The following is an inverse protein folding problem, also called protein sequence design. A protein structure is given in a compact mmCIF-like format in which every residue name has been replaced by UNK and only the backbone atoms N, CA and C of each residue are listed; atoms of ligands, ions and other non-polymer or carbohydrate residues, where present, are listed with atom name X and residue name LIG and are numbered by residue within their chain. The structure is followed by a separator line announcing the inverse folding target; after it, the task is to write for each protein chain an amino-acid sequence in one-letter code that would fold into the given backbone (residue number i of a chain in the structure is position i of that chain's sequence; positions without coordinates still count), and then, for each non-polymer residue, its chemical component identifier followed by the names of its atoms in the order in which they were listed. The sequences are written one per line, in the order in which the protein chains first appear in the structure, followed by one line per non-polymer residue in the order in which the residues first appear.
data_IF_542585464498
#
_entry.id   IF_542585464498
#
_cell.length_a   1.000
_cell.length_b   1.000
_cell.length_c   1.000
_cell.angle_alpha   90.00
_cell.angle_beta   90.00
_cell.angle_gamma   90.00
#
_symmetry.space_group_name_H-M   'P 1'
#
loop_
_entity.id
_entity.type
_entity.pdbx_description
1 polymer ?
#
# COMPACT_ATOMS: atom_id res chain seq x y z
N UNK A 1 77.78 -35.72 -33.22
CA UNK A 1 77.04 -36.41 -32.70
C UNK A 1 76.00 -35.53 -31.60
N UNK A 2 76.09 -34.22 -32.01
CA UNK A 2 75.20 -33.29 -31.07
C UNK A 2 73.77 -32.44 -31.79
N UNK A 3 73.94 -32.77 -32.74
CA UNK A 3 72.87 -32.25 -33.54
C UNK A 3 71.19 -32.92 -33.38
N UNK A 4 71.10 -34.39 -33.22
CA UNK A 4 69.85 -35.30 -32.97
C UNK A 4 69.70 -34.84 -31.64
N UNK A 5 69.49 -34.62 -30.49
CA UNK A 5 69.31 -34.11 -29.21
C UNK A 5 68.47 -33.21 -29.57
N UNK A 6 68.43 -31.87 -29.91
CA UNK A 6 68.46 -30.38 -30.48
C UNK A 6 66.65 -31.07 -31.02
N UNK A 7 66.38 -31.69 -31.73
CA UNK A 7 65.10 -31.42 -33.00
C UNK A 7 64.16 -32.26 -32.05
N UNK A 8 64.38 -33.87 -31.03
CA UNK A 8 63.19 -34.22 -30.36
C UNK A 8 64.11 -33.07 -28.97
N UNK A 9 64.20 -32.23 -28.59
CA UNK A 9 63.72 -31.79 -27.64
C UNK A 9 62.94 -30.26 -27.95
N UNK A 10 63.10 -30.09 -29.20
CA UNK A 10 62.21 -28.82 -29.67
C UNK A 10 61.21 -29.53 -30.08
N UNK A 11 60.89 -30.77 -30.57
CA UNK A 11 59.49 -31.50 -30.59
C UNK A 11 58.18 -31.91 -29.20
N UNK A 12 59.09 -32.09 -28.12
CA UNK A 12 58.58 -32.53 -27.15
C UNK A 12 57.88 -30.78 -26.19
N UNK A 13 59.00 -29.98 -26.55
CA UNK A 13 58.79 -28.87 -26.20
C UNK A 13 57.59 -28.42 -26.61
N UNK A 14 57.56 -28.06 -28.43
CA UNK A 14 56.14 -27.67 -28.87
C UNK A 14 55.26 -28.34 -29.01
N UNK A 15 54.90 -29.79 -28.54
CA UNK A 15 53.89 -30.68 -28.17
C UNK A 15 53.21 -30.59 -26.58
N UNK A 16 54.52 -30.37 -25.79
CA UNK A 16 54.15 -29.69 -24.64
C UNK A 16 53.35 -28.33 -24.66
N UNK A 17 53.71 -27.26 -25.15
CA UNK A 17 53.06 -26.28 -25.54
C UNK A 17 51.77 -26.52 -25.67
N UNK A 18 51.20 -27.13 -26.71
CA UNK A 18 50.24 -27.31 -27.65
C UNK A 18 49.03 -28.04 -26.62
N UNK A 19 49.36 -28.54 -25.59
CA UNK A 19 48.85 -29.14 -24.39
C UNK A 19 48.09 -28.37 -23.50
N UNK A 20 48.30 -27.23 -23.40
CA UNK A 20 48.01 -26.09 -22.72
C UNK A 20 46.29 -26.59 -22.24
N UNK A 21 45.97 -26.90 -21.32
CA UNK A 21 44.47 -27.36 -21.47
C UNK A 21 43.44 -25.92 -21.37
N UNK A 22 42.82 -25.73 -22.47
CA UNK A 22 42.01 -24.79 -22.65
C UNK A 22 41.10 -24.82 -21.54
N UNK A 23 41.17 -23.67 -20.75
CA UNK A 23 39.96 -23.30 -19.64
C UNK A 23 38.48 -22.74 -20.36
N UNK A 24 37.51 -23.96 -20.45
CA UNK A 24 36.67 -23.94 -21.48
C UNK A 24 35.27 -23.34 -20.39
N UNK A 25 35.65 -22.12 -20.25
CA UNK A 25 35.18 -21.26 -19.66
C UNK A 25 33.35 -21.29 -20.22
N UNK A 26 32.41 -22.23 -19.64
CA UNK A 26 31.45 -22.36 -19.90
C UNK A 26 30.46 -21.18 -20.22
N UNK A 27 30.48 -20.59 -20.95
CA UNK A 27 29.62 -19.39 -21.42
C UNK A 27 28.47 -19.61 -22.15
N UNK A 28 26.87 -19.29 -21.15
CA UNK A 28 25.81 -19.89 -22.52
C UNK A 28 25.70 -19.40 -23.80
N UNK A 29 25.55 -19.65 -24.86
CA UNK A 29 25.51 -19.40 -26.35
C UNK A 29 24.29 -18.08 -26.42
N UNK A 30 24.85 -16.61 -26.64
CA UNK A 30 24.26 -15.71 -26.63
C UNK A 30 23.69 -15.66 -28.19
N UNK A 31 24.14 -16.37 -28.89
CA UNK A 31 23.09 -16.79 -30.13
C UNK A 31 22.98 -18.07 -31.00
N UNK A 32 22.16 -18.25 -31.38
CA UNK A 32 21.73 -19.39 -32.27
C UNK A 32 21.44 -19.18 -33.13
N UNK A 33 22.16 -19.76 -34.30
CA UNK A 33 22.16 -19.83 -36.06
C UNK A 33 22.44 -18.05 -35.94
N UNK A 34 23.53 -17.66 -35.41
CA UNK A 34 23.49 -16.23 -36.70
C UNK A 34 22.94 -15.04 -35.60
N UNK A 35 21.43 -15.93 -34.99
CA UNK A 35 20.61 -14.59 -33.94
C UNK A 35 20.86 -14.20 -32.70
N UNK A 36 20.80 -13.42 -32.53
CA UNK A 36 21.11 -13.37 -30.85
C UNK A 36 19.82 -13.25 -30.35
N UNK A 37 19.91 -14.39 -29.09
CA UNK A 37 18.30 -14.54 -28.42
C UNK A 37 17.70 -13.13 -27.95
N UNK A 38 16.64 -13.13 -27.72
CA UNK A 38 16.19 -12.16 -27.42
C UNK A 38 16.61 -11.60 -25.92
N UNK A 39 16.60 -10.49 -24.84
CA UNK A 39 16.98 -10.71 -23.64
C UNK A 39 16.29 -9.60 -22.98
N UNK A 40 15.93 -9.73 -21.88
CA UNK A 40 15.53 -8.24 -20.68
C UNK A 40 16.56 -8.08 -20.55
N UNK A 41 18.01 -8.15 -20.26
CA UNK A 41 18.93 -7.38 -19.92
C UNK A 41 19.13 -5.80 -20.19
N UNK A 42 19.30 -5.20 -21.76
CA UNK A 42 19.44 -4.13 -21.84
C UNK A 42 18.06 -2.99 -21.33
N UNK A 43 16.77 -3.58 -21.19
CA UNK A 43 15.91 -2.98 -19.56
C UNK A 43 16.37 -2.96 -18.32
N UNK A 44 16.96 -3.99 -17.92
CA UNK A 44 17.10 -4.04 -16.77
C UNK A 44 18.36 -3.18 -16.22
N UNK A 45 19.23 -3.22 -16.74
CA UNK A 45 20.64 -2.25 -17.19
C UNK A 45 20.10 -1.03 -16.92
N UNK A 46 18.60 -0.52 -17.09
CA UNK A 46 18.47 1.35 -17.27
C UNK A 46 17.46 1.08 -15.91
N UNK A 47 17.18 0.22 -15.44
CA UNK A 47 16.12 -0.07 -14.14
C UNK A 47 16.38 -0.25 -12.71
N UNK A 48 17.16 -1.60 -12.88
CA UNK A 48 17.48 -1.61 -11.49
C UNK A 48 18.60 -1.15 -11.01
N UNK A 49 18.82 0.25 -11.14
CA UNK A 49 19.52 1.47 -10.19
C UNK A 49 18.16 2.03 -9.46
N UNK A 50 17.37 2.07 -10.41
CA UNK A 50 15.93 2.93 -9.13
C UNK A 50 15.36 1.85 -8.63
N UNK A 51 15.87 0.76 -8.27
CA UNK A 51 15.13 -0.51 -7.32
C UNK A 51 16.40 -0.58 -6.31
N UNK A 52 15.92 -0.25 -5.01
CA UNK A 52 16.57 -0.33 -3.98
C UNK A 52 16.36 -1.05 -2.80
N UNK A 53 17.18 -1.30 -1.64
CA UNK A 53 17.22 -2.51 -0.77
C UNK A 53 17.21 -1.29 0.44
N UNK A 54 15.95 -1.19 1.48
CA UNK A 54 15.29 -1.20 2.55
C UNK A 54 15.57 -2.00 3.67
N UNK A 55 16.82 -1.76 4.32
CA UNK A 55 16.92 -2.41 5.76
C UNK A 55 16.23 -1.39 7.10
N UNK A 56 15.64 -2.11 7.90
CA UNK A 56 15.05 -1.45 8.52
C UNK A 56 15.26 -2.18 10.02
N UNK A 57 15.20 -1.37 11.33
CA UNK A 57 15.81 -1.92 12.69
C UNK A 57 14.65 -1.11 13.58
N UNK A 58 14.32 -1.94 14.57
CA UNK A 58 13.81 -1.00 16.04
C UNK A 58 13.95 -1.89 16.95
N UNK A 59 12.57 -1.91 17.75
CA UNK A 59 12.56 -2.52 19.33
C UNK A 59 10.93 -2.60 19.12
N UNK A 60 10.90 -3.89 19.97
CA UNK A 60 9.53 -4.34 19.67
C UNK A 60 8.78 -5.08 21.49
N UNK A 61 8.11 -4.53 21.91
CA UNK A 61 7.85 -4.93 23.48
C UNK A 61 6.98 -6.31 23.20
N UNK A 62 7.67 -7.40 23.96
CA UNK A 62 7.28 -8.76 23.87
C UNK A 62 6.99 -9.01 25.07
N UNK A 63 5.71 -8.91 25.09
CA UNK A 63 5.16 -9.93 26.96
C UNK A 63 5.59 -10.74 26.53
N UNK A 64 6.77 -11.34 27.55
CA UNK A 64 7.36 -12.78 27.94
C UNK A 64 6.36 -13.46 28.70
N UNK A 65 5.57 -15.16 28.18
CA UNK A 65 4.80 -15.47 28.86
C UNK A 65 5.72 -16.21 30.15
N UNK A 66 5.15 -16.19 31.31
CA UNK A 66 5.86 -16.55 32.59
C UNK A 66 6.35 -17.28 32.64
N UNK A 67 7.27 -17.73 33.11
CA UNK A 67 7.88 -19.53 33.20
C UNK A 67 7.18 -19.87 33.93
N UNK A 68 7.07 -21.20 33.73
CA UNK A 68 6.58 -22.54 34.54
C UNK A 68 7.68 -22.73 36.00
N UNK A 69 8.64 -22.18 35.70
CA UNK A 69 9.68 -22.10 37.29
C UNK A 69 9.19 -20.71 38.05
N UNK A 70 8.62 -19.67 37.60
CA UNK A 70 8.53 -18.66 37.98
C UNK A 70 6.97 -18.59 38.79
N UNK A 71 6.58 -19.59 38.73
CA UNK A 71 5.00 -20.07 39.35
C UNK A 71 5.22 -21.30 40.56
N UNK A 72 6.69 -21.34 40.39
CA UNK A 72 6.77 -22.20 41.84
C UNK A 72 8.15 -21.25 43.03
N UNK A 73 8.06 -20.19 42.96
CA UNK A 73 8.20 -18.76 43.46
C UNK A 73 7.38 -18.20 43.71
N UNK A 74 6.30 -18.03 43.25
CA UNK A 74 5.01 -17.20 43.93
C UNK A 74 4.81 -16.03 43.77
N UNK A 75 5.33 -15.45 42.62
CA UNK A 75 4.90 -14.42 42.05
C UNK A 75 5.08 -14.34 40.11
N UNK A 76 4.13 -15.16 39.49
CA UNK A 76 4.29 -14.42 38.33
C UNK A 76 4.43 -12.79 37.45
N UNK A 77 5.25 -12.01 37.95
CA UNK A 77 4.50 -10.84 37.18
C UNK A 77 4.93 -11.09 35.68
N UNK A 78 4.09 -10.79 34.51
CA UNK A 78 4.10 -10.53 33.02
C UNK A 78 5.03 -9.01 33.02
N UNK A 79 6.78 -9.37 32.73
CA UNK A 79 7.66 -9.00 32.40
C UNK A 79 7.82 -8.40 30.77
N UNK A 80 7.29 -7.33 30.46
CA UNK A 80 8.10 -6.50 29.29
C UNK A 80 9.18 -6.97 28.59
N UNK A 81 9.70 -7.37 27.73
CA UNK A 81 11.19 -7.27 27.11
C UNK A 81 11.03 -6.41 26.24
N UNK A 82 11.70 -5.48 25.81
CA UNK A 82 11.79 -4.72 24.08
C UNK A 82 12.92 -5.62 23.70
N UNK A 83 12.37 -6.28 22.68
CA UNK A 83 13.35 -7.30 21.84
C UNK A 83 13.47 -6.44 19.97
N UNK A 84 15.04 -6.26 20.29
CA UNK A 84 15.09 -5.65 18.81
C UNK A 84 14.50 -7.03 17.40
N UNK A 85 14.35 -5.74 16.71
CA UNK A 85 14.34 -6.50 15.11
C UNK A 85 14.93 -6.09 14.46
N UNK A 86 15.09 -6.40 13.59
CA UNK A 86 15.64 -5.94 11.77
C UNK A 86 14.54 -6.47 10.85
N UNK A 87 14.47 -5.99 9.66
CA UNK A 87 13.69 -6.48 8.74
C UNK A 87 14.47 -5.56 7.18
N UNK A 88 14.24 -6.39 6.23
CA UNK A 88 14.50 -6.16 5.09
C UNK A 88 13.14 -5.99 4.46
N UNK A 89 13.57 -5.36 2.69
CA UNK A 89 12.66 -4.94 1.94
C UNK A 89 12.70 -4.60 0.51
N UNK A 90 12.65 -4.12 -0.25
CA UNK A 90 12.77 -3.00 -1.47
C UNK A 90 12.32 -2.12 -1.60
N UNK A 91 12.48 -0.92 -2.13
CA UNK A 91 11.81 0.28 -2.76
C UNK A 91 12.03 0.73 -3.95
N UNK A 92 11.36 1.67 -4.85
CA UNK A 92 11.40 2.31 -5.85
C UNK A 92 11.64 3.22 -6.06
N UNK A 93 12.94 4.33 -6.38
CA UNK A 93 12.95 5.59 -6.61
C UNK A 93 12.07 6.17 -7.80
N UNK A 94 10.93 7.21 -7.55
CA UNK A 94 10.39 7.95 -8.12
C UNK A 94 10.00 8.88 -8.72
N UNK A 95 11.04 9.88 -7.83
CA UNK A 95 11.79 11.47 -7.96
C UNK A 95 12.96 11.30 -7.73
N UNK A 96 14.38 11.18 -8.69
CA UNK A 96 15.47 11.56 -8.62
C UNK A 96 15.79 12.47 -7.85
N UNK A 97 15.44 13.74 -8.48
CA UNK A 97 15.77 15.04 -7.80
C UNK A 97 14.71 15.06 -5.85
N UNK A 98 14.35 15.33 -6.01
CA UNK A 98 13.69 14.98 -4.35
C UNK A 98 13.96 13.78 -3.67
N UNK A 99 14.63 12.55 -4.28
CA UNK A 99 15.04 11.47 -3.79
C UNK A 99 14.05 10.73 -2.63
N UNK A 100 12.66 10.71 -3.51
CA UNK A 100 11.57 9.80 -3.33
C UNK A 100 11.62 8.79 -3.53
N UNK A 101 11.39 7.24 -2.47
CA UNK A 101 11.45 5.80 -2.67
C UNK A 101 10.43 5.09 -1.83
N UNK A 102 9.50 4.81 -2.64
CA UNK A 102 7.83 4.30 -2.80
C UNK A 102 8.35 2.59 -1.90
N UNK A 103 7.67 2.33 -1.27
CA UNK A 103 7.97 0.89 -0.38
C UNK A 103 6.66 0.40 -0.28
N UNK A 104 6.63 -0.52 0.36
CA UNK A 104 5.17 -1.08 1.46
C UNK A 104 5.08 -0.47 2.99
N UNK A 105 4.21 0.09 3.69
CA UNK A 105 3.96 0.36 4.80
C UNK A 105 4.23 -0.57 5.97
N UNK A 106 3.94 -2.41 5.37
CA UNK A 106 4.38 -3.42 6.14
C UNK A 106 6.16 -3.48 6.14
N UNK A 107 7.14 -3.22 5.26
CA UNK A 107 8.40 -3.16 5.13
C UNK A 107 8.77 -2.27 6.33
N UNK A 108 8.22 -1.19 6.19
CA UNK A 108 8.73 0.15 7.62
C UNK A 108 8.12 -0.25 8.91
N UNK A 109 7.30 -1.20 9.21
CA UNK A 109 6.23 -0.92 10.36
C UNK A 109 6.89 -1.08 11.76
N UNK A 110 6.85 -0.26 12.08
CA UNK A 110 7.48 -0.64 13.60
C UNK A 110 8.96 -0.08 13.84
N UNK A 111 9.60 0.48 12.04
CA UNK A 111 10.94 1.04 12.01
C UNK A 111 11.41 2.24 13.06
N UNK A 112 12.52 2.00 13.89
CA UNK A 112 13.04 3.30 14.59
C UNK A 112 14.08 3.75 13.80
N UNK A 113 14.61 3.08 12.61
CA UNK A 113 15.73 2.85 11.68
C UNK A 113 15.41 2.49 10.55
N UNK A 114 15.84 3.27 9.64
CA UNK A 114 15.34 2.95 8.02
C UNK A 114 17.01 3.10 7.01
N UNK A 115 17.40 2.51 6.24
CA UNK A 115 18.85 2.27 5.54
C UNK A 115 18.03 2.01 4.53
N UNK A 116 18.52 2.84 3.68
CA UNK A 116 18.37 2.20 1.70
C UNK A 116 19.86 2.27 1.55
N UNK A 117 19.79 1.54 0.64
CA UNK A 117 20.89 0.96 -0.34
C UNK A 117 20.80 0.74 -1.95
N UNK A 118 21.63 1.80 -2.26
CA UNK A 118 21.42 1.41 -3.84
C UNK A 118 22.38 0.77 -4.67
N UNK A 119 21.91 0.31 -5.62
CA UNK A 119 22.73 -0.74 -6.62
C UNK A 119 24.07 -0.41 -6.62
N UNK A 120 25.01 0.40 -6.46
CA UNK A 120 26.12 0.84 -6.12
C UNK A 120 26.60 0.75 -5.18
N UNK A 121 25.63 0.42 -3.95
CA UNK A 121 26.22 0.08 -2.69
C UNK A 121 26.43 1.08 -1.80
N UNK A 122 25.96 2.26 -2.53
CA UNK A 122 26.04 3.68 -1.92
C UNK A 122 24.74 3.68 -0.35
N UNK A 123 25.17 3.91 0.85
CA UNK A 123 23.91 3.73 1.97
C UNK A 123 23.57 5.21 2.56
N UNK A 124 22.10 5.17 2.17
CA UNK A 124 21.45 6.28 3.13
C UNK A 124 20.40 5.93 4.04
N UNK A 125 20.89 7.07 5.24
CA UNK A 125 19.45 7.22 6.17
C UNK A 125 18.52 7.69 5.57
N UNK A 126 17.21 7.06 5.85
CA UNK A 126 15.94 7.55 4.98
C UNK A 126 14.73 7.99 6.50
N UNK A 127 13.83 9.40 6.24
CA UNK A 127 13.24 9.96 6.58
C UNK A 127 11.64 9.31 6.10
N UNK A 128 10.95 9.29 6.67
CA UNK A 128 9.41 8.99 6.07
C UNK A 128 8.82 10.25 6.36
N UNK A 129 8.59 10.22 5.12
CA UNK A 129 7.52 11.32 4.39
C UNK A 129 6.15 11.26 4.93
N UNK A 130 5.27 10.24 5.05
CA UNK A 130 4.46 9.67 5.17
C UNK A 130 3.66 7.94 4.76
N UNK A 131 2.58 7.36 5.12
CA UNK A 131 2.33 6.19 5.38
C UNK A 131 0.72 5.94 4.75
N UNK A 132 0.36 4.66 4.20
CA UNK A 132 -1.36 4.56 4.40
C UNK A 132 -1.40 3.29 4.36
N UNK A 133 -1.41 2.75 6.04
CA UNK A 133 -1.46 1.43 6.22
C UNK A 133 -2.70 0.97 5.53
N UNK A 134 -4.06 1.12 4.97
CA UNK A 134 -5.03 0.31 4.67
C UNK A 134 -4.60 0.03 2.70
N UNK A 135 -4.04 1.11 2.47
CA UNK A 135 -2.93 0.41 0.75
C UNK A 135 -1.83 0.27 1.20
N UNK A 136 -1.27 0.00 1.89
CA UNK A 136 0.16 -0.73 2.22
C UNK A 136 1.30 0.08 1.12
N UNK A 137 0.94 1.45 1.11
CA UNK A 137 2.17 1.85 1.00
C UNK A 137 2.66 3.05 1.93
N UNK A 138 3.99 3.30 1.42
CA UNK A 138 5.15 4.16 2.06
C UNK A 138 5.53 5.38 1.17
N UNK A 139 5.99 6.58 1.62
CA UNK A 139 6.75 7.43 0.98
C UNK A 139 7.90 7.27 1.87
N UNK A 140 9.07 7.09 1.07
CA UNK A 140 10.40 8.01 1.76
C UNK A 140 11.16 8.56 1.07
N UNK A 141 12.28 9.59 1.96
CA UNK A 141 12.82 9.89 1.40
C UNK A 141 14.33 9.95 1.65
N UNK A 142 15.35 10.34 0.72
CA UNK A 142 16.76 10.13 1.07
C UNK A 142 17.60 11.28 0.53
N UNK A 143 18.69 11.53 1.15
CA UNK A 143 19.52 12.79 0.25
C UNK A 143 20.88 12.02 0.05
N UNK A 144 20.77 11.87 -1.19
CA UNK A 144 21.60 11.43 -2.84
C UNK A 144 21.52 12.16 -3.52
N UNK A 145 22.64 12.35 -3.97
CA UNK A 145 22.98 12.72 -5.53
C UNK A 145 22.69 11.63 -6.86
N UNK A 146 22.92 11.74 -7.53
CA UNK A 146 23.27 10.90 -8.63
C UNK A 146 22.23 9.41 -8.68
N UNK A 147 21.19 10.21 -9.01
CA UNK A 147 19.92 8.68 -8.55
C UNK A 147 19.40 8.64 -9.87
N UNK A 148 18.07 7.40 -10.04
CA UNK A 148 17.81 6.78 -11.35
C UNK A 148 16.60 6.36 -10.75
N UNK A 149 15.80 7.49 -11.72
CA UNK A 149 14.26 7.35 -11.32
C UNK A 149 13.69 6.06 -12.22
N UNK A 150 12.71 5.24 -12.11
CA UNK A 150 12.01 4.68 -12.64
C UNK A 150 11.08 5.55 -13.19
N UNK A 151 10.20 5.04 -14.38
CA UNK A 151 9.26 5.70 -14.73
C UNK A 151 8.03 5.08 -14.83
N UNK A 152 7.25 6.02 -14.39
CA UNK A 152 5.50 5.59 -14.28
C UNK A 152 4.90 5.41 -15.83
N UNK A 153 4.34 3.94 -15.83
CA UNK A 153 3.41 3.74 -16.80
C UNK A 153 1.81 4.00 -16.11
N UNK A 154 0.97 4.36 -17.32
CA UNK A 154 -0.74 4.48 -16.70
C UNK A 154 -1.27 2.76 -16.97
N UNK A 155 -1.23 1.95 -15.11
CA UNK A 155 -1.65 1.04 -14.72
C UNK A 155 -3.41 1.17 -15.40
N UNK A 156 -4.04 1.94 -15.66
CA UNK A 156 -5.48 1.52 -16.56
C UNK A 156 -5.48 1.05 -17.88
N UNK A 157 -4.16 1.16 -18.23
CA UNK A 157 -4.16 0.14 -19.95
C UNK A 157 -3.59 -1.01 -19.82
N UNK A 158 -3.54 -1.22 -18.88
CA UNK A 158 -2.86 -2.72 -18.65
C UNK A 158 -3.93 -3.84 -19.02
N UNK A 159 -3.74 -4.81 -19.99
CA UNK A 159 -4.69 -6.27 -19.90
C UNK A 159 -3.83 -7.08 -19.39
N UNK A 160 -4.69 -8.45 -18.88
CA UNK A 160 -4.57 -9.43 -18.70
C UNK A 160 -3.91 -10.36 -20.15
N UNK A 161 -2.16 -10.70 -19.79
CA UNK A 161 -1.60 -11.37 -20.87
C UNK A 161 -0.32 -10.38 -20.99
N UNK A 162 -0.50 -9.31 -20.53
CA UNK A 162 0.75 -8.09 -20.81
C UNK A 162 1.98 -9.07 -20.43
N UNK A 163 3.44 -8.76 -20.59
CA UNK A 163 4.04 -9.37 -19.83
C UNK A 163 5.07 -8.05 -18.73
N UNK A 164 5.44 -8.93 -17.99
CA UNK A 164 5.60 -8.38 -16.34
C UNK A 164 7.11 -8.71 -15.82
N UNK A 165 7.77 -7.92 -15.23
CA UNK A 165 9.00 -8.26 -14.73
C UNK A 165 8.70 -7.76 -13.55
N UNK A 166 8.84 -8.63 -12.37
CA UNK A 166 9.38 -7.87 -10.61
C UNK A 166 10.89 -7.87 -10.57
N UNK A 167 10.83 -6.96 -9.73
CA UNK A 167 12.36 -6.60 -9.42
C UNK A 167 12.44 -5.90 -7.61
N UNK A 168 13.28 -7.11 -7.18
CA UNK A 168 13.19 -6.43 -5.28
C UNK A 168 14.93 -6.80 -5.05
N UNK A 169 15.37 -5.89 -4.24
CA UNK A 169 17.11 -6.01 -3.91
C UNK A 169 16.90 -5.83 -2.48
N UNK A 170 16.26 -7.37 -1.88
CA UNK A 170 16.37 -7.55 -0.34
C UNK A 170 17.54 -7.31 0.65
N UNK A 171 18.50 -7.47 -0.24
CA UNK A 171 19.93 -7.40 0.17
C UNK A 171 20.88 -6.44 0.10
N UNK A 172 20.47 -5.43 -1.28
CA UNK A 172 21.39 -4.38 -1.44
C UNK A 172 22.56 -4.92 -2.40
N UNK A 173 23.22 -6.18 -2.12
CA UNK A 173 24.05 -6.75 -3.39
C UNK A 173 23.50 -7.38 -4.07
N UNK A 174 22.85 -7.77 -4.69
CA UNK A 174 21.99 -8.31 -5.99
C UNK A 174 20.73 -8.18 -5.85
N UNK A 175 19.92 -7.54 -6.65
CA UNK A 175 18.63 -7.58 -7.40
C UNK A 175 18.06 -9.24 -7.77
N UNK A 176 16.99 -9.66 -7.54
CA UNK A 176 15.75 -10.49 -7.73
C UNK A 176 15.20 -9.92 -8.71
N UNK A 177 15.31 -11.10 -9.98
CA UNK A 177 14.63 -10.03 -11.02
C UNK A 177 13.62 -11.46 -11.96
N UNK A 178 12.20 -11.49 -12.24
CA UNK A 178 11.53 -12.96 -12.19
C UNK A 178 10.97 -11.91 -13.46
N UNK A 179 10.04 -12.80 -14.17
CA UNK A 179 9.23 -12.65 -15.21
C UNK A 179 7.94 -13.48 -15.07
N UNK A 180 6.95 -12.68 -16.06
CA UNK A 180 5.32 -13.59 -15.87
C UNK A 180 4.61 -12.49 -16.84
N UNK A 181 3.31 -12.45 -16.13
CA UNK A 181 2.53 -11.92 -17.70
C UNK A 181 1.58 -11.11 -16.19
N UNK A 182 0.39 -10.35 -16.85
CA UNK A 182 -0.62 -9.71 -15.93
C UNK A 182 -1.45 -11.01 -15.71
N UNK A 183 -1.98 -11.54 -14.69
CA UNK A 183 -2.56 -13.15 -14.83
C UNK A 183 -4.22 -12.52 -14.67
N UNK A 184 -4.47 -11.42 -13.74
CA UNK A 184 -5.66 -10.76 -13.60
C UNK A 184 -5.72 -9.21 -13.19
N UNK A 185 -6.51 -8.42 -13.10
CA UNK A 185 -7.04 -6.90 -12.79
C UNK A 185 -7.87 -6.83 -11.89
N UNK A 186 -8.09 -5.82 -11.15
CA UNK A 186 -8.98 -5.33 -10.41
C UNK A 186 -9.31 -6.49 -9.02
N UNK A 187 -8.50 -7.06 -8.78
CA UNK A 187 -8.25 -7.89 -7.87
C UNK A 187 -8.15 -7.29 -6.57
N UNK A 188 -9.81 -7.76 -5.74
CA UNK A 188 -10.39 -7.24 -4.97
C UNK A 188 -10.97 -8.28 -3.87
N UNK A 189 -11.18 -7.36 -2.72
CA UNK A 189 -12.16 -8.40 -0.92
C UNK A 189 -11.10 -9.79 -1.06
N UNK A 190 -10.24 -9.98 -0.73
CA UNK A 190 -9.02 -11.06 -1.04
C UNK A 190 -9.07 -10.80 0.87
N UNK A 191 -9.32 -9.49 1.19
CA UNK A 191 -9.16 -8.74 2.76
C UNK A 191 -7.35 -9.13 3.21
N UNK A 192 -6.85 -9.00 2.39
CA UNK A 192 -5.08 -8.93 2.26
C UNK A 192 -5.20 -7.13 3.11
N UNK A 193 -5.88 -6.57 2.48
CA UNK A 193 -5.22 -4.89 2.66
C UNK A 193 -6.86 -3.97 3.11
N UNK A 194 -6.82 -2.85 3.37
CA UNK A 194 -8.22 -2.42 3.97
C UNK A 194 -8.64 -1.75 2.44
N UNK A 195 -8.30 -1.32 1.45
CA UNK A 195 -8.03 -1.02 0.15
C UNK A 195 -7.43 -1.73 -1.05
N UNK A 196 -8.12 -2.42 -2.05
CA UNK A 196 -7.60 -3.34 -2.65
C UNK A 196 -8.22 -3.71 -4.46
N UNK A 197 -7.26 -3.48 -5.21
CA UNK A 197 -7.35 -3.26 -6.68
C UNK A 197 -6.36 -3.72 -7.32
N UNK A 198 -5.66 -5.08 -6.75
CA UNK A 198 -4.19 -5.84 -7.22
C UNK A 198 -4.50 -5.70 -8.30
N UNK A 199 -3.25 -6.05 -9.24
CA UNK A 199 -2.57 -6.64 -10.17
C UNK A 199 -1.76 -7.67 -9.67
N UNK A 200 -2.67 -9.16 -10.15
CA UNK A 200 -2.31 -10.21 -10.28
C UNK A 200 -1.29 -11.12 -11.23
N UNK A 201 -0.04 -10.84 -10.93
CA UNK A 201 0.93 -11.67 -11.63
C UNK A 201 1.55 -13.23 -11.13
N UNK A 202 1.99 -13.79 -11.78
CA UNK A 202 2.62 -15.26 -12.24
C UNK A 202 4.16 -15.20 -11.66
N UNK A 203 4.75 -13.89 -12.12
CA UNK A 203 6.22 -13.34 -12.00
C UNK A 203 6.27 -13.55 -10.42
N UNK A 204 7.42 -14.30 -10.20
CA UNK A 204 7.92 -15.01 -8.69
C UNK A 204 7.91 -13.85 -7.87
N UNK A 205 7.16 -13.66 -7.07
CA UNK A 205 7.13 -12.30 -5.76
C UNK A 205 7.53 -13.41 -4.58
N UNK A 206 8.37 -13.42 -3.56
CA UNK A 206 9.22 -13.97 -2.73
C UNK A 206 9.34 -12.82 -1.82
N UNK A 207 9.42 -13.35 -0.59
CA UNK A 207 10.13 -12.16 0.93
C UNK A 207 11.48 -12.09 0.16
N UNK A 208 10.67 -9.88 0.58
CA UNK A 208 12.47 -9.28 0.03
C UNK A 208 11.98 -8.73 -1.12
N UNK A 209 11.35 -8.95 -2.42
CA UNK A 209 10.23 -8.45 -3.57
C UNK A 209 9.55 -7.02 -2.82
N UNK A 210 9.07 -7.62 -1.64
CA UNK A 210 8.08 -6.55 -1.08
C UNK A 210 8.50 -5.07 -1.19
N UNK A 211 7.42 -3.82 -1.66
CA UNK A 211 7.86 -2.67 -1.57
C UNK A 211 8.59 -2.17 -3.51
N UNK A 212 9.13 -3.64 -4.15
CA UNK A 212 10.17 -3.35 -5.01
C UNK A 212 9.05 -3.37 -6.50
N UNK A 213 9.89 -3.28 -7.42
CA UNK A 213 8.73 -2.66 -8.81
C UNK A 213 8.36 -3.91 -9.40
N UNK A 214 6.72 -3.66 -9.99
CA UNK A 214 6.44 -4.48 -11.21
C UNK A 214 6.37 -3.33 -12.24
N UNK A 215 7.42 -4.04 -13.54
CA UNK A 215 7.39 -3.36 -14.78
C UNK A 215 6.73 -3.68 -15.95
N UNK A 216 6.31 -3.60 -16.95
CA UNK A 216 6.48 -3.68 -18.75
C UNK A 216 7.86 -3.77 -18.76
N UNK A 217 7.89 -4.44 -20.24
CA UNK A 217 9.07 -4.50 -21.17
C UNK A 217 9.87 -3.53 -21.42
N UNK A 218 9.14 -2.04 -21.52
CA UNK A 218 10.19 -0.89 -21.54
C UNK A 218 10.49 -0.70 -20.05
N UNK A 219 10.93 -0.89 -18.88
CA UNK A 219 10.74 -0.97 -17.98
C UNK A 219 10.07 0.17 -16.60
N UNK A 220 8.80 0.58 -17.42
CA UNK A 220 7.99 1.50 -17.04
C UNK A 220 7.08 0.75 -15.54
N UNK A 221 7.28 1.43 -14.52
CA UNK A 221 6.45 1.20 -13.39
C UNK A 221 5.04 0.57 -13.26
N UNK A 222 4.59 -0.80 -13.07
CA UNK A 222 3.19 -0.84 -13.63
C UNK A 222 2.27 -1.24 -12.10
N UNK A 223 3.02 -1.50 -11.40
CA UNK A 223 2.98 -1.62 -10.07
C UNK A 223 4.15 -1.85 -8.65
N UNK A 224 3.71 -1.88 -7.48
CA UNK A 224 4.75 -1.78 -6.58
C UNK A 224 4.00 -3.62 -5.67
N UNK A 225 5.16 -4.53 -6.21
CA UNK A 225 4.78 -5.37 -5.29
C UNK A 225 4.51 -5.51 -4.19
N UNK A 226 3.59 -6.14 -3.30
CA UNK A 226 3.08 -6.29 -1.91
C UNK A 226 2.74 -7.61 -1.58
N UNK A 227 2.10 -8.35 -1.80
CA UNK A 227 1.67 -9.82 -1.31
C UNK A 227 2.03 -10.82 -2.19
N UNK A 228 1.55 -12.28 -1.68
CA UNK A 228 1.67 -13.57 -2.63
C UNK A 228 0.33 -14.19 -1.41
N UNK A 229 -0.18 -14.91 -2.31
CA UNK A 229 -1.27 -15.81 -2.27
C UNK A 229 -0.78 -17.68 -2.24
N UNK A 230 -0.12 -18.25 -1.08
CA UNK A 230 0.30 -19.84 -1.02
C UNK A 230 -0.13 -20.12 0.59
N UNK A 231 -0.42 -21.48 0.42
CA UNK A 231 -0.36 -22.19 1.59
C UNK A 231 0.76 -22.15 2.83
N UNK A 232 1.58 -22.39 2.46
CA UNK A 232 3.39 -21.99 3.26
C UNK A 232 3.93 -20.86 2.99
N UNK A 233 2.88 -19.98 2.18
CA UNK A 233 3.94 -18.58 2.39
C UNK A 233 5.09 -18.21 1.37
N UNK A 234 5.11 -19.40 0.77
CA UNK A 234 5.91 -19.69 -0.69
C UNK A 234 4.94 -18.95 -2.25
N UNK A 235 5.80 -18.63 -3.11
CA UNK A 235 4.82 -18.39 -4.37
C UNK A 235 4.75 -19.34 -5.16
N UNK A 236 2.97 -19.46 -5.52
CA UNK A 236 2.60 -20.77 -5.92
C UNK A 236 1.85 -20.15 -7.67
N UNK A 237 2.61 -19.41 -8.04
CA UNK A 237 2.38 -18.39 -9.45
C UNK A 237 1.24 -17.91 -9.52
N UNK A 238 1.12 -17.02 -7.82
CA UNK A 238 -0.04 -15.87 -7.57
C UNK A 238 0.54 -14.99 -6.80
N UNK A 239 0.75 -13.67 -7.34
CA UNK A 239 1.37 -12.61 -6.81
C UNK A 239 0.62 -11.79 -6.87
N UNK A 240 0.76 -10.24 -5.99
CA UNK A 240 -0.08 -8.93 -5.89
C UNK A 240 0.56 -7.80 -5.96
N UNK A 241 0.16 -7.09 -6.98
CA UNK A 241 1.07 -5.43 -6.86
C UNK A 241 -0.42 -4.37 -6.81
N UNK A 242 0.06 -3.50 -5.83
CA UNK A 242 -0.59 -2.46 -6.07
C UNK A 242 -0.58 -1.65 -7.22
N UNK A 243 -1.47 -0.87 -8.07
CA UNK A 243 -1.06 -0.50 -9.55
C UNK A 243 -0.37 0.85 -9.27
N UNK A 244 0.17 1.35 -10.54
CA UNK A 244 0.92 2.37 -10.33
C UNK A 244 0.23 3.79 -10.10
N UNK A 245 -0.96 3.92 -10.91
CA UNK A 245 -1.93 5.18 -10.48
C UNK A 245 -2.16 5.19 -9.22
N UNK A 246 -2.75 4.08 -8.94
CA UNK A 246 -3.20 4.11 -6.94
C UNK A 246 -1.93 4.52 -6.47
N UNK A 247 -0.79 3.90 -6.63
CA UNK A 247 0.36 4.18 -5.40
C UNK A 247 0.46 5.87 -5.47
N UNK A 248 0.50 6.31 -7.49
CA UNK A 248 0.80 7.43 -7.69
C UNK A 248 -0.19 9.09 -7.01
N UNK A 249 -1.40 8.36 -7.21
CA UNK A 249 -2.63 9.06 -6.72
C UNK A 249 -2.24 8.91 -4.72
N UNK A 250 -1.73 8.22 -4.06
CA UNK A 250 -1.67 8.18 -2.74
C UNK A 250 -0.11 9.10 -2.27
N UNK A 251 0.50 8.59 -3.26
CA UNK A 251 2.46 9.71 -2.86
C UNK A 251 1.77 10.70 -3.09
N UNK A 252 1.43 11.17 -3.75
CA UNK A 252 0.86 12.69 -4.32
C UNK A 252 -0.07 13.04 -2.88
N UNK A 253 -0.84 13.00 -2.46
CA UNK A 253 -0.83 13.52 -1.07
C UNK A 253 -0.70 13.41 -0.31
N UNK A 254 0.24 12.19 0.16
CA UNK A 254 1.06 12.43 1.34
C UNK A 254 1.82 13.51 0.97
N UNK A 255 2.39 14.10 -0.12
CA UNK A 255 3.58 14.94 -0.72
C UNK A 255 2.65 16.21 -0.13
N UNK A 256 1.52 16.23 -0.81
CA UNK A 256 0.70 17.65 -0.55
C UNK A 256 0.01 17.86 0.55
N UNK A 257 -0.02 17.18 1.44
CA UNK A 257 -0.60 17.07 2.69
C UNK A 257 -0.29 16.42 4.01
N UNK A 258 0.83 15.65 3.61
CA UNK A 258 1.51 14.87 4.86
C UNK A 258 0.68 13.60 5.52
N UNK A 259 -0.23 13.01 4.68
CA UNK A 259 -1.55 12.25 4.59
C UNK A 259 -2.49 12.02 3.77
N UNK A 260 -2.86 10.39 2.84
CA UNK A 260 -3.82 10.17 2.96
C UNK A 260 -5.53 10.92 3.02
N UNK A 261 -6.21 11.63 2.29
CA UNK A 261 -6.90 12.38 2.44
C UNK A 261 -8.37 11.26 1.63
N UNK A 262 -9.33 9.86 2.26
CA UNK A 262 -9.81 9.22 1.21
C UNK A 262 -11.40 10.17 1.05
N UNK A 263 -10.88 10.10 -0.48
CA UNK A 263 -12.32 10.43 -1.25
C UNK A 263 -13.58 9.28 -1.36
N UNK A 264 -15.01 9.73 -1.00
CA UNK A 264 -16.03 8.86 -0.65
C UNK A 264 -17.07 9.74 -1.71
N UNK A 265 -18.73 8.72 -1.85
CA UNK A 265 -19.39 9.17 -2.58
C UNK A 265 -20.61 9.08 -1.56
N UNK A 266 -20.38 8.33 -0.86
CA UNK A 266 -21.60 8.81 -0.22
C UNK A 266 -22.50 7.76 0.03
N UNK A 267 -22.55 6.31 -0.89
CA UNK A 267 -23.49 5.30 -1.08
C UNK A 267 -23.11 4.19 -0.60
N UNK A 268 -24.12 3.01 -0.67
CA UNK A 268 -23.64 1.71 0.15
C UNK A 268 -24.46 0.93 -0.99
N UNK A 269 -23.73 -0.49 -1.39
CA UNK A 269 -24.02 -1.14 -2.47
C UNK A 269 -23.51 -2.09 -2.22
N UNK A 270 -23.32 -3.78 -3.58
CA UNK A 270 -23.00 -4.47 -3.58
C UNK A 270 -22.18 -5.29 -5.33
N UNK A 271 -21.74 -5.72 -4.80
CA UNK A 271 -21.41 -6.31 -7.04
C UNK A 271 -22.40 -6.76 -7.41
N UNK A 272 -22.44 -6.33 -8.74
CA UNK A 272 -24.15 -7.11 -9.37
C UNK A 272 -23.71 -8.48 -9.90
N UNK A 273 -23.88 -9.54 -9.12
CA UNK A 273 -24.12 -10.72 -9.86
C UNK A 273 -25.39 -11.09 -10.48
N UNK A 274 -25.19 -12.44 -11.35
CA UNK A 274 -26.16 -12.70 -12.29
C UNK A 274 -27.84 -13.03 -11.61
N UNK A 275 -27.60 -13.31 -10.46
CA UNK A 275 -29.48 -13.37 -9.91
C UNK A 275 -29.87 -11.70 -9.76
N UNK A 276 -28.99 -11.02 -8.97
CA UNK A 276 -29.32 -9.65 -8.66
C UNK A 276 -29.72 -8.75 -10.47
N UNK A 277 -28.44 -8.96 -11.41
CA UNK A 277 -28.89 -8.27 -12.30
C UNK A 277 -30.32 -9.02 -13.10
N UNK A 278 -30.91 -10.30 -13.08
CA UNK A 278 -31.69 -10.82 -13.38
C UNK A 278 -32.87 -10.24 -13.11
N UNK A 279 -32.88 -10.17 -11.18
CA UNK A 279 -34.23 -9.63 -10.62
C UNK A 279 -34.57 -8.32 -10.80
N UNK A 280 -33.48 -7.59 -11.20
CA UNK A 280 -33.78 -6.04 -11.72
C UNK A 280 -33.65 -5.64 -13.44
N UNK A 281 -33.59 -6.58 -14.14
CA UNK A 281 -33.81 -6.65 -15.06
C UNK A 281 -32.98 -5.74 -16.22
N UNK A 282 -31.08 -5.72 -15.63
CA UNK A 282 -30.63 -5.28 -16.26
C UNK A 282 -29.64 -6.19 -17.14
N UNK A 283 -29.50 -5.21 -18.23
CA UNK A 283 -28.40 -5.68 -19.15
C UNK A 283 -27.00 -5.62 -19.40
N UNK A 284 -26.44 -5.28 -18.01
CA UNK A 284 -25.16 -5.19 -17.55
C UNK A 284 -24.98 -6.35 -16.79
N UNK A 285 -23.77 -7.28 -16.77
CA UNK A 285 -23.33 -8.45 -16.07
C UNK A 285 -22.34 -8.00 -14.83
N UNK A 286 -21.92 -7.21 -15.16
CA UNK A 286 -20.80 -6.71 -13.77
C UNK A 286 -21.07 -4.98 -13.63
N UNK A 287 -20.26 -4.83 -12.30
CA UNK A 287 -20.30 -3.52 -11.81
C UNK A 287 -20.57 -3.42 -10.44
N UNK A 288 -20.76 -2.54 -9.79
CA UNK A 288 -21.32 -1.92 -8.74
C UNK A 288 -22.53 -1.34 -8.47
N UNK A 289 -23.25 -2.01 -7.81
CA UNK A 289 -24.91 -1.82 -7.68
C UNK A 289 -25.09 -0.86 -6.67
N UNK A 290 -25.66 0.36 -6.75
CA UNK A 290 -26.24 0.93 -5.88
C UNK A 290 -27.80 1.09 -5.56
N UNK A 291 -27.14 0.42 -3.93
CA UNK A 291 -27.97 0.49 -2.95
C UNK A 291 -29.32 1.25 -2.34
N UNK A 292 -28.10 2.20 -1.89
CA UNK A 292 -28.96 3.57 -1.11
C UNK A 292 -27.58 4.77 -1.53
N UNK A 293 -27.73 5.83 -1.36
CA UNK A 293 -27.45 6.87 -1.47
C UNK A 293 -27.53 7.77 -0.68
N UNK A 294 -26.38 8.12 0.36
CA UNK A 294 -26.83 9.02 1.89
C UNK A 294 -27.36 10.45 1.45
N UNK A 295 -27.77 11.32 1.92
CA UNK A 295 -28.18 12.71 1.46
C UNK A 295 -26.94 13.48 2.08
N UNK A 296 -27.10 14.42 1.26
CA UNK A 296 -26.32 15.75 1.05
C UNK A 296 -24.61 14.95 0.83
N UNK A 297 -24.55 13.75 0.36
CA UNK A 297 -23.23 13.40 -0.51
C UNK A 297 -23.08 13.69 -1.81
N UNK A 298 -21.84 13.70 -1.74
CA UNK A 298 -21.20 13.98 -3.51
C UNK A 298 -22.50 13.05 -4.13
N UNK A 299 -22.68 11.99 -4.22
CA UNK A 299 -23.02 11.14 -4.95
C UNK A 299 -24.76 11.49 -5.18
N UNK A 300 -25.08 12.15 -4.38
CA UNK A 300 -26.42 12.69 -3.88
C UNK A 300 -26.44 14.13 -4.84
N UNK A 301 -25.46 14.69 -4.67
CA UNK A 301 -25.20 16.22 -5.16
C UNK A 301 -25.33 16.26 -6.84
N UNK A 302 -24.77 14.43 -7.60
CA UNK A 302 -24.26 14.31 -8.68
C UNK A 302 -25.55 13.95 -9.47
N UNK A 303 -26.55 13.21 -8.29
CA UNK A 303 -27.95 12.91 -8.64
C UNK A 303 -27.35 11.31 -9.38
N UNK A 304 -26.38 10.57 -8.74
CA UNK A 304 -27.11 9.76 -8.63
C UNK A 304 -28.10 8.63 -7.50
N UNK A 305 -28.41 7.57 -8.34
CA UNK A 305 -29.94 7.32 -7.34
C UNK A 305 -29.43 5.39 -6.82
N UNK A 306 -30.12 4.83 -5.94
CA UNK A 306 -30.65 3.60 -5.79
C UNK A 306 -31.32 2.95 -6.96
N UNK A 307 -30.40 1.94 -7.11
CA UNK A 307 -30.62 1.24 -8.62
C UNK A 307 -30.19 0.81 -9.89
N UNK A 308 -28.81 2.20 -9.47
CA UNK A 308 -28.31 2.46 -10.59
C UNK A 308 -27.01 1.09 -10.64
N UNK A 309 -26.21 1.19 -11.41
CA UNK A 309 -25.16 0.38 -11.77
C UNK A 309 -23.65 0.97 -12.15
N UNK A 310 -23.11 1.11 -11.17
CA UNK A 310 -21.67 1.85 -11.48
C UNK A 310 -21.12 1.10 -12.27
N UNK A 311 -20.38 1.37 -13.63
CA UNK A 311 -19.68 0.32 -14.37
C UNK A 311 -18.48 0.68 -14.95
N UNK A 312 -17.74 2.56 -14.85
CA UNK A 312 -16.72 3.04 -15.40
C UNK A 312 -16.34 3.88 -14.31
N UNK A 313 -15.21 4.11 -13.99
CA UNK A 313 -14.38 5.21 -13.68
C UNK A 313 -13.48 6.01 -14.22
N UNK A 314 -13.74 7.59 -14.50
CA UNK A 314 -12.64 7.89 -15.59
C UNK A 314 -12.35 7.22 -17.52
N UNK A 315 -13.65 6.23 -17.41
CA UNK A 315 -13.34 5.55 -18.70
C UNK A 315 -12.83 4.26 -19.03
N UNK A 316 -12.66 3.73 -17.35
CA UNK A 316 -11.65 2.84 -16.84
C UNK A 316 -12.94 1.86 -16.69
N UNK A 317 -13.32 0.21 -16.96
CA UNK A 317 -14.20 -0.28 -16.35
C UNK A 317 -13.97 -0.98 -15.37
N UNK A 318 -14.90 -0.84 -14.55
CA UNK A 318 -14.36 -1.42 -13.21
C UNK A 318 -15.44 -2.90 -13.00
N UNK A 319 -14.77 -3.83 -12.46
CA UNK A 319 -15.60 -5.10 -12.44
C UNK A 319 -16.73 -5.36 -10.82
N UNK A 320 -16.44 -4.54 -9.69
CA UNK A 320 -17.46 -4.46 -8.68
C UNK A 320 -17.16 -3.49 -7.89
N UNK A 321 -18.49 -3.80 -6.83
CA UNK A 321 -18.42 -2.98 -5.68
C UNK A 321 -16.85 -2.78 -5.02
N UNK A 322 -16.44 -3.60 -4.31
CA UNK A 322 -14.98 -3.61 -3.67
C UNK A 322 -13.75 -2.46 -4.70
N UNK A 323 -13.95 -2.91 -5.88
CA UNK A 323 -12.79 -2.41 -7.30
C UNK A 323 -13.18 -0.65 -6.87
N UNK A 324 -14.21 -0.42 -7.36
CA UNK A 324 -14.83 1.04 -7.25
C UNK A 324 -14.98 1.55 -5.65
N UNK A 325 -14.82 0.78 -4.41
CA UNK A 325 -14.35 1.81 -3.36
C UNK A 325 -13.00 1.40 -3.01
N UNK A 326 -12.55 1.25 -3.48
CA UNK A 326 -10.89 1.39 -3.34
C UNK A 326 -10.20 2.17 -4.39
N UNK A 327 -11.05 2.14 -5.31
CA UNK A 327 -10.58 3.09 -6.62
C UNK A 327 -11.23 4.82 -6.14
N UNK A 328 -12.09 4.58 -5.19
CA UNK A 328 -12.71 6.00 -5.05
C UNK A 328 -11.93 6.43 -3.77
N UNK A 329 -11.42 5.52 -2.58
CA UNK A 329 -11.09 5.95 -1.28
C UNK A 329 -9.22 6.48 -2.21
N UNK A 330 -8.67 6.13 -2.85
CA UNK A 330 -7.22 6.54 -3.15
C UNK A 330 -7.38 7.72 -4.36
N UNK A 331 -8.24 7.95 -4.70
CA UNK A 331 -7.86 9.04 -5.92
C UNK A 331 -8.24 10.43 -4.78
N UNK A 332 -8.94 10.54 -4.06
CA UNK A 332 -8.76 11.68 -3.01
C UNK A 332 -9.99 12.49 -2.65
N UNK A 333 -10.07 13.23 -1.54
CA UNK A 333 -11.14 14.28 -1.46
C UNK A 333 -10.93 15.41 -2.22
N UNK A 334 -12.17 15.96 -2.73
CA UNK A 334 -12.26 16.97 -3.60
C UNK A 334 -11.76 16.69 -5.04
N UNK A 335 -11.38 15.62 -5.15
CA UNK A 335 -11.25 15.59 -7.16
C UNK A 335 -12.19 14.97 -8.11
N UNK A 336 -12.31 15.47 -8.42
CA UNK A 336 -13.49 15.36 -9.87
C UNK A 336 -13.10 14.14 -10.36
N UNK A 337 -13.99 12.98 -10.37
CA UNK A 337 -14.59 12.02 -11.62
C UNK A 337 -16.06 11.61 -12.06
N UNK A 338 -15.34 11.01 -13.18
CA UNK A 338 -16.52 10.64 -14.47
C UNK A 338 -17.01 9.28 -14.18
N UNK A 339 -18.05 8.86 -13.36
CA UNK A 339 -18.81 7.73 -13.23
C UNK A 339 -19.45 7.62 -14.46
N UNK A 340 -19.22 6.28 -14.92
CA UNK A 340 -19.98 5.37 -16.19
C UNK A 340 -21.25 4.74 -15.54
N UNK A 341 -22.35 5.73 -15.33
CA UNK A 341 -23.43 4.27 -14.43
C UNK A 341 -24.67 4.39 -15.26
N UNK A 342 -24.81 2.82 -15.35
CA UNK A 342 -26.09 2.31 -16.05
C UNK A 342 -27.93 2.20 -15.48
N UNK A 343 -28.54 3.38 -15.97
CA UNK A 343 -30.27 3.51 -15.41
C UNK A 343 -30.87 3.46 -16.35
N UNK A 344 -31.82 2.76 -16.51
CA UNK A 344 -33.04 2.54 -17.61
C UNK A 344 -32.57 2.37 -18.63
N UNK A 345 -31.63 1.10 -18.86
CA UNK A 345 -31.22 0.55 -20.06
C UNK A 345 -30.54 1.09 -21.07
N UNK A 346 -29.71 2.48 -20.36
CA UNK A 346 -28.84 3.58 -21.01
C UNK A 346 -27.22 3.33 -20.01
N UNK A 347 -26.54 3.42 -20.70
CA UNK A 347 -25.21 4.46 -20.12
C UNK A 347 -24.98 5.76 -19.96
N UNK A 348 -24.75 6.52 -19.05
CA UNK A 348 -24.76 7.42 -18.90
C UNK A 348 -23.56 7.77 -18.22
N UNK A 349 -22.93 9.56 -18.32
CA UNK A 349 -21.42 9.57 -17.50
C UNK A 349 -21.75 10.99 -16.43
N UNK A 350 -21.75 10.91 -15.41
CA UNK A 350 -21.77 11.49 -14.39
C UNK A 350 -20.91 12.15 -13.76
N UNK A 351 -20.39 13.23 -13.87
CA UNK A 351 -19.36 14.32 -12.60
C UNK A 351 -19.92 14.42 -11.42
N UNK A 352 -18.65 13.76 -10.58
CA UNK A 352 -18.93 13.54 -9.31
C UNK A 352 -18.08 14.37 -8.57
N UNK A 353 -17.69 15.41 -7.52
CA UNK A 353 -16.68 15.93 -6.83
C UNK A 353 -17.13 15.12 -5.53
N UNK A 354 -15.66 14.35 -5.18
CA UNK A 354 -15.68 13.17 -4.21
C UNK A 354 -15.90 14.10 -2.85
N UNK A 355 -16.26 13.72 -1.82
CA UNK A 355 -16.49 14.16 -0.53
C UNK A 355 -15.36 13.47 0.11
N UNK A 356 -14.79 14.39 1.64
CA UNK A 356 -13.96 13.36 2.24
C UNK A 356 -14.88 12.26 2.54
N UNK A 357 -13.96 11.20 3.32
CA UNK A 357 -14.70 10.43 3.92
C UNK A 357 -14.78 10.41 5.37
N UNK A 358 -15.96 10.72 5.72
CA UNK A 358 -16.77 11.75 6.55
C UNK A 358 -17.62 10.17 7.05
N UNK A 359 -16.81 9.18 7.48
CA UNK A 359 -17.28 8.18 8.23
C UNK A 359 -16.54 7.84 8.76
N UNK A 360 -15.43 7.77 9.41
CA UNK A 360 -14.56 6.99 10.22
C UNK A 360 -15.95 6.49 11.40
N UNK A 361 -16.05 5.47 11.35
CA UNK A 361 -16.49 5.15 12.70
C UNK A 361 -15.08 4.60 13.57
N UNK A 362 -14.61 5.39 14.54
CA UNK A 362 -13.76 4.80 14.75
C UNK A 362 -13.73 4.30 16.42
N UNK A 363 -13.36 2.92 16.49
CA UNK A 363 -13.43 2.54 17.52
C UNK A 363 -12.75 3.56 19.19
N UNK A 364 -13.59 4.11 20.01
CA UNK A 364 -12.78 5.23 21.07
C UNK A 364 -11.47 4.52 21.49
N UNK A 365 -11.09 3.50 21.64
CA UNK A 365 -9.65 2.76 21.94
C UNK A 365 -8.78 2.97 21.34
N UNK A 366 -8.85 3.17 20.15
CA UNK A 366 -7.96 3.03 18.94
C UNK A 366 -7.30 4.57 19.26
N UNK A 367 -8.04 5.70 19.84
CA UNK A 367 -7.41 7.20 19.83
C UNK A 367 -6.89 7.32 21.18
N UNK A 368 -7.29 6.99 21.97
CA UNK A 368 -7.14 7.42 23.46
C UNK A 368 -7.95 6.60 24.60
N UNK A 369 -6.75 6.56 25.51
CA UNK A 369 -7.31 5.29 26.87
C UNK A 369 -8.46 5.93 27.36
N UNK A 370 -9.09 7.11 27.58
CA UNK A 370 -9.71 7.96 28.07
C UNK A 370 -11.53 7.53 27.09
N UNK A 371 -11.25 7.28 25.97
CA UNK A 371 -12.27 7.02 25.03
C UNK A 371 -12.59 5.61 24.62
N UNK A 372 -11.81 4.69 25.79
CA UNK A 372 -12.43 2.68 25.63
C UNK A 372 -13.97 3.09 25.88
N UNK A 373 -14.55 1.88 24.88
CA UNK A 373 -15.89 1.56 25.11
C UNK A 373 -16.71 2.80 24.81
N UNK A 374 -16.59 3.49 23.89
CA UNK A 374 -16.86 4.78 22.82
C UNK A 374 -16.92 4.48 21.83
N UNK A 375 -17.63 4.37 20.58
CA UNK A 375 -18.15 4.39 19.64
C UNK A 375 -17.86 6.16 18.85
N UNK A 376 -17.11 6.40 17.85
CA UNK A 376 -16.94 8.25 17.73
C UNK A 376 -17.34 8.04 16.00
N UNK A 377 -18.33 9.00 15.68
CA UNK A 377 -18.42 9.11 14.50
C UNK A 377 -18.29 10.25 14.15
N UNK A 378 -17.70 10.96 12.85
CA UNK A 378 -18.14 12.49 12.57
C UNK A 378 -19.37 12.70 12.06
N UNK A 379 -19.93 13.81 12.54
CA UNK A 379 -21.05 14.23 12.30
C UNK A 379 -21.16 15.45 11.63
N UNK A 380 -22.02 16.10 11.06
CA UNK A 380 -21.99 17.29 10.48
C UNK A 380 -24.08 17.65 10.51
N UNK A 381 -24.52 18.12 11.92
CA UNK A 381 -25.35 18.21 11.94
C UNK A 381 -26.24 19.59 12.41
N UNK A 382 -27.26 19.99 11.61
CA UNK A 382 -27.67 21.59 12.12
C UNK A 382 -26.56 22.82 11.68
N UNK A 383 -25.46 22.34 10.83
CA UNK A 383 -24.48 23.15 10.54
C UNK A 383 -23.14 23.51 11.52
N UNK A 384 -23.67 22.24 12.74
CA UNK A 384 -22.09 22.12 13.66
C UNK A 384 -21.39 20.38 12.83
N UNK A 385 -20.31 21.61 12.93
CA UNK A 385 -19.67 19.70 12.27
C UNK A 385 -18.82 19.55 13.67
N UNK A 386 -18.07 17.64 13.62
CA UNK A 386 -17.68 17.89 15.49
C UNK A 386 -17.39 15.91 15.51
N UNK A 387 -17.36 15.46 16.35
CA UNK A 387 -17.47 14.31 16.34
C UNK A 387 -18.70 14.01 17.57
N UNK A 388 -19.37 12.67 17.03
CA UNK A 388 -20.68 12.69 17.55
C UNK A 388 -20.26 10.81 18.61
N UNK A 389 -20.69 10.65 19.83
CA UNK A 389 -20.23 9.93 20.53
C UNK A 389 -21.64 8.85 20.51
N UNK A 390 -21.14 7.95 19.42
CA UNK A 390 -22.34 7.26 18.80
C UNK A 390 -23.00 6.02 19.67
N UNK A 391 -21.85 5.44 20.54
CA UNK A 391 -22.43 4.33 21.93
C UNK A 391 -21.36 4.77 23.13
N UNK A 392 -22.08 4.62 24.31
CA UNK A 392 -20.53 4.17 24.88
C UNK A 392 -20.97 3.28 26.00
N UNK A 393 -20.79 2.27 26.23
CA UNK A 393 -20.41 1.15 27.13
C UNK A 393 -20.46 1.74 28.81
N UNK A 394 -21.43 2.03 29.51
CA UNK A 394 -21.61 2.64 30.99
C UNK A 394 -20.31 2.33 32.02
N UNK A 395 -19.99 1.17 31.91
CA UNK A 395 -19.20 0.70 32.93
C UNK A 395 -17.42 1.06 32.24
N UNK A 396 -17.16 1.62 30.90
CA UNK A 396 -15.95 2.02 30.35
C UNK A 396 -15.46 3.04 31.04
N UNK A 397 -14.10 3.38 30.58
CA UNK A 397 -13.01 4.80 30.59
C UNK A 397 -14.44 6.01 30.23
N UNK A 398 -14.68 5.87 28.91
CA UNK A 398 -15.40 7.21 28.16
C UNK A 398 -16.79 7.72 29.12
N UNK A 399 -17.36 6.28 29.76
CA UNK A 399 -18.57 6.42 30.68
C UNK A 399 -18.00 7.13 31.92
N UNK A 400 -16.45 7.20 32.48
CA UNK A 400 -16.10 7.22 34.00
C UNK A 400 -15.63 9.09 33.60
N UNK A 401 -15.30 9.56 32.52
CA UNK A 401 -14.74 10.55 32.18
C UNK A 401 -16.16 12.03 31.60
N UNK A 402 -17.28 10.79 32.05
CA UNK A 402 -18.60 11.29 31.48
C UNK A 402 -18.74 11.93 30.07
N UNK A 403 -18.42 11.46 29.19
CA UNK A 403 -19.03 10.98 27.72
C UNK A 403 -20.64 10.24 27.74
N UNK A 404 -21.21 10.62 27.08
CA UNK A 404 -22.53 9.97 27.05
C UNK A 404 -22.98 9.92 25.30
N UNK A 405 -23.81 8.42 25.12
CA UNK A 405 -24.62 9.07 23.83
C UNK A 405 -24.98 9.78 23.31
N UNK A 406 -24.86 10.53 22.23
CA UNK A 406 -24.68 11.47 21.83
C UNK A 406 -24.63 12.85 21.70
N UNK A 407 -23.17 12.85 22.76
CA UNK A 407 -22.44 14.15 22.60
C UNK A 407 -21.93 14.52 21.49
N UNK A 408 -21.49 15.59 21.07
CA UNK A 408 -20.87 16.20 20.38
C UNK A 408 -19.62 17.00 20.49
N UNK A 409 -18.47 16.50 20.44
CA UNK A 409 -17.28 17.02 20.87
C UNK A 409 -16.84 17.58 19.69
N UNK A 410 -16.59 19.68 19.56
CA UNK A 410 -16.02 20.15 19.00
C UNK A 410 -14.93 21.08 19.14
N UNK A 411 -14.09 20.67 20.13
CA UNK A 411 -13.41 21.42 20.76
C UNK A 411 -11.96 20.56 21.05
N UNK A 412 -11.18 20.40 21.15
CA UNK A 412 -9.81 20.02 21.88
C UNK A 412 -8.90 20.75 22.53
N UNK A 413 -8.66 21.43 23.55
CA UNK A 413 -7.33 22.21 24.14
C UNK A 413 -7.90 23.49 23.75
N UNK A 414 -8.99 24.04 23.15
CA UNK A 414 -9.54 25.54 22.51
C UNK A 414 -9.38 25.01 20.99
N UNK A 415 -8.84 24.01 20.42
CA UNK A 415 -8.76 23.99 18.91
C UNK A 415 -10.21 23.31 18.65
N UNK A 416 -10.68 24.28 17.93
CA UNK A 416 -11.79 23.35 17.00
C UNK A 416 -11.77 22.20 16.07
N UNK A 417 -12.62 21.41 16.29
CA UNK A 417 -12.26 19.83 15.74
C UNK A 417 -13.65 20.02 14.88
N UNK A 418 -13.14 19.50 13.82
CA UNK A 418 -14.37 19.21 12.67
C UNK A 418 -14.63 17.90 12.21
N UNK A 419 -13.78 16.58 12.77
CA UNK A 419 -13.24 15.10 12.67
C UNK A 419 -12.68 14.50 13.64
N UNK A 420 -12.55 13.10 13.40
CA UNK A 420 -11.67 12.52 14.14
C UNK A 420 -10.34 12.74 14.22
N UNK A 421 -10.01 12.58 12.86
CA UNK A 421 -8.66 12.79 12.68
C UNK A 421 -7.79 13.90 13.16
N UNK A 422 -8.51 15.50 13.19
CA UNK A 422 -8.30 16.65 13.88
C UNK A 422 -7.92 16.58 15.45
N UNK A 423 -8.94 15.83 15.91
CA UNK A 423 -8.98 15.43 17.10
C UNK A 423 -7.78 14.34 17.97
N UNK A 424 -7.71 13.37 17.02
CA UNK A 424 -6.36 12.33 17.43
C UNK A 424 -5.39 13.35 17.48
N UNK A 425 -4.98 14.07 16.31
CA UNK A 425 -3.64 14.66 16.20
C UNK A 425 -3.23 15.94 16.84
N UNK A 426 -4.29 16.46 17.84
CA UNK A 426 -4.74 17.39 18.73
C UNK A 426 -4.10 16.38 19.88
N UNK A 427 -4.88 15.20 20.32
CA UNK A 427 -4.51 14.24 21.33
C UNK A 427 -2.82 13.54 21.36
N UNK A 428 -2.55 13.50 20.05
CA UNK A 428 -0.97 12.95 19.84
C UNK A 428 0.11 13.94 20.10
N UNK A 429 -0.66 15.12 19.82
CA UNK A 429 0.63 16.28 19.98
C UNK A 429 0.50 16.73 21.72
N UNK A 430 -0.21 16.40 22.28
CA UNK A 430 -0.60 17.09 23.75
C UNK A 430 -0.22 16.21 24.72
N UNK A 431 0.99 17.26 25.49
CA UNK A 431 1.42 16.53 26.99
C UNK A 431 0.76 16.73 27.81
N UNK A 432 -0.07 15.81 28.38
CA UNK A 432 -0.51 15.92 29.87
C UNK A 432 -1.69 16.45 29.92
N UNK A 433 -2.82 17.30 30.48
CA UNK A 433 -4.65 17.14 30.54
C UNK A 433 -4.77 17.39 29.27
N UNK A 434 -6.13 16.70 28.84
CA UNK A 434 -6.90 17.17 27.15
C UNK A 434 -8.30 17.61 27.85
N UNK A 435 -8.27 18.90 27.47
CA UNK A 435 -9.76 19.29 27.63
C UNK A 435 -10.84 19.05 26.32
N UNK A 436 -11.70 18.62 26.43
CA UNK A 436 -12.94 18.64 25.10
C UNK A 436 -13.97 19.15 25.37
N UNK A 437 -14.20 20.27 24.49
CA UNK A 437 -15.57 20.96 24.49
C UNK A 437 -16.24 20.08 24.08
N UNK A 438 -17.47 20.02 24.76
CA UNK A 438 -18.47 19.02 23.84
C UNK A 438 -20.08 19.76 23.97
N UNK A 439 -20.82 19.34 22.69
CA UNK A 439 -22.34 19.99 22.92
C UNK A 439 -23.32 18.50 23.33
N UNK A 440 -23.98 19.12 23.97
CA UNK A 440 -25.08 18.01 24.96
C UNK A 440 -26.32 18.33 24.71
N UNK A 441 -27.02 18.43 23.81
CA UNK A 441 -28.13 18.54 23.49
C UNK A 441 -28.00 20.02 22.83
N UNK A 442 -28.28 20.76 24.17
CA UNK A 442 -28.44 22.34 23.54
C UNK A 442 -27.48 23.31 24.78
N UNK A 443 -26.52 22.18 25.72
CA UNK A 443 -25.54 22.87 26.91
C UNK A 443 -24.09 22.69 25.90
N UNK A 444 -23.14 23.77 26.39
CA UNK A 444 -22.00 23.30 25.79
C UNK A 444 -21.34 23.25 27.33
N UNK A 445 -20.16 22.01 27.47
CA UNK A 445 -19.77 21.28 28.87
C UNK A 445 -18.29 20.97 28.41
N UNK A 446 -17.51 21.35 29.14
CA UNK A 446 -15.83 20.64 29.17
C UNK A 446 -15.80 19.02 29.80
N UNK A 447 -15.17 18.23 28.98
CA UNK A 447 -14.66 16.96 29.77
C UNK A 447 -13.27 16.89 29.71
N UNK A 448 -12.50 16.39 30.68
CA UNK A 448 -10.68 16.47 31.06
C UNK A 448 -10.69 15.17 30.89
N UNK A 449 -10.17 14.83 30.17
CA UNK A 449 -9.33 13.76 29.73
C UNK A 449 -7.63 13.67 30.15
N UNK A 450 -7.28 12.17 30.77
CA UNK A 450 -5.31 12.72 31.04
C UNK A 450 -5.05 11.47 30.48
#
# INVERSE_FOLDING_TARGET
MKMKLSLISAAILSTSLLLSPMASYAKLPIAVNGQQLPTLAPMLEQITPGVVSIQVSGSKEVRRRADPLEYFFGNPQPRSQKRQFSGLGSGVIIDADEGYVVTNNHVIQDAEKMVVTLEDGREFEATKIGTDKESDIALLQIDADDLTEVKLANSDKLRVGDFAVAIGNPFGLSHTVTSGIVSALGRSGLNIEGYEDFIQTDAAINQGNSGGALVNLNGELIGINTAILGASGGNVGIGFAIPSNMMKNLVDQIIEHGEVRRGSLGISGRPLDAGLAKAQQLDVKQGAYVMQVMDDTAASKAGIKAGDVIISINGSDISGFHELRSKIATLGEGREVKLGIYRDGKVKTIKVTLDGASGVTAAGDELHPAFQGATLENVQKNGTKGIEVATVDPRSPSARVGLEEGDVIVQVNRQRVENIRQMNKIIEDTQGNIVLGVKRGRESIFVLIQ
#
